data_IF_539506068941
#
_entry.id   IF_539506068941
#
_cell.length_a   1.000
_cell.length_b   1.000
_cell.length_c   1.000
_cell.angle_alpha   90.00
_cell.angle_beta   90.00
_cell.angle_gamma   90.00
#
_symmetry.space_group_name_H-M   'P 1'
#
loop_
_entity.id
_entity.type
_entity.pdbx_description
1 polymer ?
#
# COMPACT_ATOMS: atom_id res chain seq x y z
N UNK A 1 22.02 62.07 -27.60
CA UNK A 1 20.54 61.79 -27.92
C UNK A 1 20.80 60.24 -28.35
N UNK A 2 20.25 59.17 -28.16
CA UNK A 2 20.09 58.13 -29.31
C UNK A 2 21.36 56.92 -29.32
N UNK A 3 21.36 55.92 -28.35
CA UNK A 3 20.63 54.99 -27.68
C UNK A 3 21.09 53.49 -28.34
N UNK A 4 21.90 52.22 -28.25
CA UNK A 4 21.77 51.61 -28.94
C UNK A 4 21.26 50.66 -28.92
N UNK A 5 20.41 50.21 -29.83
CA UNK A 5 19.38 49.39 -30.54
C UNK A 5 19.53 47.90 -30.67
N UNK A 6 20.42 47.25 -30.01
CA UNK A 6 20.61 45.98 -30.26
C UNK A 6 20.43 45.14 -29.20
N UNK A 7 18.87 44.84 -28.80
CA UNK A 7 18.48 43.76 -27.77
C UNK A 7 17.05 43.81 -27.81
N UNK A 8 16.15 44.19 -28.79
CA UNK A 8 14.63 43.82 -28.96
C UNK A 8 14.19 42.67 -29.60
N UNK A 9 14.77 41.88 -30.03
CA UNK A 9 14.65 40.54 -30.75
C UNK A 9 14.08 38.81 -30.65
N UNK A 10 13.83 39.37 -29.08
CA UNK A 10 13.70 37.90 -28.55
C UNK A 10 12.51 37.76 -27.62
N UNK A 11 11.69 38.94 -27.89
CA UNK A 11 9.94 38.44 -26.84
C UNK A 11 9.00 38.70 -27.54
N UNK A 12 8.98 37.90 -29.08
CA UNK A 12 7.73 37.54 -29.81
C UNK A 12 7.41 36.05 -29.84
N UNK A 13 7.49 35.09 -29.09
CA UNK A 13 6.88 34.19 -28.89
C UNK A 13 6.84 33.44 -27.82
N UNK A 14 6.16 33.92 -27.14
CA UNK A 14 5.76 33.12 -25.48
C UNK A 14 4.11 33.72 -24.63
N UNK A 15 3.22 33.74 -26.11
CA UNK A 15 1.69 33.87 -25.43
C UNK A 15 1.55 32.81 -26.70
N UNK A 16 0.43 31.66 -25.86
CA UNK A 16 -0.48 30.36 -26.03
C UNK A 16 -0.50 29.61 -24.91
N UNK A 17 -1.54 29.48 -24.09
CA UNK A 17 -2.01 29.00 -22.68
C UNK A 17 -1.49 29.58 -21.11
N UNK A 18 -1.63 30.44 -20.88
CA UNK A 18 -2.32 30.34 -19.71
C UNK A 18 -3.90 31.54 -19.31
N UNK A 19 -4.97 30.74 -19.34
CA UNK A 19 -6.34 31.30 -18.87
C UNK A 19 -6.06 32.82 -17.62
N UNK A 20 -6.45 33.74 -17.88
CA UNK A 20 -7.14 34.98 -16.52
C UNK A 20 -7.14 34.42 -15.11
N UNK A 21 -5.80 34.59 -14.75
CA UNK A 21 -5.66 35.26 -13.20
C UNK A 21 -4.13 36.03 -12.90
N UNK A 22 -3.98 37.33 -12.60
CA UNK A 22 -2.90 37.99 -12.21
C UNK A 22 -1.49 38.02 -12.96
N UNK A 23 -1.36 38.66 -14.21
CA UNK A 23 -0.25 38.82 -14.15
C UNK A 23 0.07 40.72 -13.46
N UNK A 24 0.57 40.48 -12.31
CA UNK A 24 1.22 41.48 -11.48
C UNK A 24 2.66 41.15 -10.98
N UNK A 25 3.47 42.08 -11.37
CA UNK A 25 4.80 43.06 -11.30
C UNK A 25 5.66 41.67 -11.24
N UNK A 26 6.43 41.55 -12.38
CA UNK A 26 8.08 41.26 -12.03
C UNK A 26 9.48 42.02 -11.37
N UNK A 27 8.77 42.72 -10.73
CA UNK A 27 9.41 43.96 -9.77
C UNK A 27 9.03 43.72 -8.26
N UNK A 28 9.99 42.52 -8.19
CA UNK A 28 9.63 42.43 -6.03
C UNK A 28 9.61 42.98 -5.05
N UNK A 29 10.77 44.32 -5.97
CA UNK A 29 11.18 45.30 -4.82
C UNK A 29 10.25 46.45 -5.21
N UNK A 30 9.49 46.66 -6.00
CA UNK A 30 8.86 47.53 -6.51
C UNK A 30 9.70 49.31 -6.91
N UNK A 31 11.17 48.56 -7.41
CA UNK A 31 11.45 49.57 -8.10
C UNK A 31 11.81 50.16 -9.49
N UNK A 32 10.76 49.37 -10.26
CA UNK A 32 10.62 48.96 -11.61
C UNK A 32 11.53 49.03 -12.53
N UNK A 33 11.97 48.51 -12.14
CA UNK A 33 13.70 47.59 -12.59
C UNK A 33 14.24 46.26 -12.19
N UNK A 34 13.49 45.38 -13.36
CA UNK A 34 14.06 44.08 -13.33
C UNK A 34 15.61 43.85 -13.20
N UNK A 35 15.70 43.61 -12.25
CA UNK A 35 17.47 43.79 -11.97
C UNK A 35 17.96 41.83 -11.93
N UNK A 36 19.67 41.93 -12.10
CA UNK A 36 20.08 40.27 -12.14
C UNK A 36 19.43 39.76 -10.66
N UNK A 37 19.26 40.32 -9.80
CA UNK A 37 18.34 39.89 -8.55
C UNK A 37 17.17 39.07 -8.54
N UNK A 38 16.64 39.73 -9.63
CA UNK A 38 14.96 39.65 -9.50
C UNK A 38 15.33 38.20 -10.64
N UNK A 39 16.03 38.49 -11.93
CA UNK A 39 16.11 37.29 -13.05
C UNK A 39 16.20 35.90 -11.97
N UNK A 40 17.11 35.94 -10.67
CA UNK A 40 17.96 34.53 -10.38
C UNK A 40 16.61 34.10 -9.16
N UNK A 41 15.72 34.93 -8.95
CA UNK A 41 14.41 33.90 -8.12
C UNK A 41 13.63 34.01 -8.93
N UNK A 42 13.11 34.36 -10.01
CA UNK A 42 12.04 33.93 -11.03
C UNK A 42 12.69 32.40 -12.03
N UNK A 43 14.32 32.23 -11.68
CA UNK A 43 14.78 31.10 -12.07
C UNK A 43 14.80 30.00 -11.13
N UNK A 44 14.85 30.32 -10.02
CA UNK A 44 14.48 29.64 -8.94
C UNK A 44 13.72 29.21 -8.99
N UNK A 45 12.04 29.20 -9.41
CA UNK A 45 11.14 29.47 -8.61
C UNK A 45 10.61 28.24 -10.26
N UNK A 46 11.03 28.66 -11.32
CA UNK A 46 10.90 27.76 -12.48
C UNK A 46 11.03 26.39 -12.77
N UNK A 47 12.48 26.48 -11.75
CA UNK A 47 12.97 25.46 -11.43
C UNK A 47 12.44 23.93 -10.71
N UNK A 48 11.51 25.11 -9.82
CA UNK A 48 10.67 24.42 -8.65
C UNK A 48 9.02 23.76 -8.88
N UNK A 49 8.82 23.56 -9.82
CA UNK A 49 7.78 23.08 -10.88
C UNK A 49 7.80 21.51 -10.57
N UNK A 50 8.89 20.71 -10.77
CA UNK A 50 9.04 19.76 -10.47
C UNK A 50 9.27 18.64 -9.20
N UNK A 51 9.22 19.44 -7.79
CA UNK A 51 9.23 18.99 -6.52
C UNK A 51 7.97 18.97 -5.29
N UNK A 52 7.28 19.12 -5.57
CA UNK A 52 6.07 19.19 -4.95
C UNK A 52 5.37 18.36 -5.25
N UNK A 53 5.22 17.18 -6.05
CA UNK A 53 4.51 16.40 -6.43
C UNK A 53 4.62 14.92 -5.22
N UNK A 54 4.19 15.36 -3.91
CA UNK A 54 4.80 14.41 -2.58
C UNK A 54 6.21 13.76 -2.41
N UNK A 55 7.02 14.52 -1.56
CA UNK A 55 7.65 13.58 -0.71
C UNK A 55 7.29 12.47 -0.51
N UNK A 56 7.50 11.66 -1.47
CA UNK A 56 7.12 10.35 -0.81
C UNK A 56 7.00 9.42 0.33
N UNK A 57 5.91 9.77 0.98
CA UNK A 57 5.70 8.29 2.33
C UNK A 57 5.71 7.11 1.60
N UNK A 58 6.33 6.57 0.10
CA UNK A 58 6.15 5.37 -0.11
C UNK A 58 7.02 4.43 0.04
N UNK A 59 6.86 2.88 0.43
CA UNK A 59 8.04 2.44 0.58
C UNK A 59 9.01 1.86 -0.61
N UNK A 60 10.25 2.26 0.09
CA UNK A 60 10.96 1.75 -0.74
C UNK A 60 11.32 0.50 -1.33
N UNK A 61 11.67 0.11 -2.52
CA UNK A 61 11.99 -1.43 -3.08
C UNK A 61 13.54 -1.66 -2.42
N UNK A 62 14.21 -0.76 -2.07
CA UNK A 62 15.22 -1.13 -1.83
C UNK A 62 15.15 -0.81 -0.37
N UNK A 63 14.19 -0.50 0.38
CA UNK A 63 13.84 -0.54 1.90
C UNK A 63 14.19 0.90 2.84
N UNK A 64 13.91 1.25 3.75
CA UNK A 64 13.66 2.48 4.75
C UNK A 64 14.59 2.11 5.99
N UNK A 65 15.07 3.59 5.82
CA UNK A 65 15.82 3.79 7.08
C UNK A 65 15.32 4.69 7.86
N UNK A 66 15.49 4.19 9.32
CA UNK A 66 15.19 5.53 10.16
C UNK A 66 13.16 5.28 10.76
N UNK A 67 12.68 4.46 10.31
CA UNK A 67 11.43 3.79 10.89
C UNK A 67 10.79 3.24 12.05
N UNK A 68 9.82 4.22 12.35
CA UNK A 68 9.30 3.70 13.64
C UNK A 68 8.06 3.07 13.93
N UNK A 69 8.47 1.77 14.68
CA UNK A 69 7.00 0.97 14.27
C UNK A 69 5.69 1.56 14.71
N UNK A 70 4.93 1.09 14.24
CA UNK A 70 3.58 1.98 14.29
C UNK A 70 3.11 3.60 14.15
N UNK A 71 4.10 3.77 13.53
CA UNK A 71 4.45 5.04 12.46
C UNK A 71 4.27 4.83 11.01
N UNK A 72 5.36 4.26 10.89
CA UNK A 72 5.90 3.77 9.77
C UNK A 72 5.27 2.14 9.39
N UNK A 73 4.70 1.62 8.21
CA UNK A 73 4.53 0.64 8.20
C UNK A 73 4.48 0.59 6.59
N UNK A 74 4.45 -0.63 6.14
CA UNK A 74 3.62 -1.43 5.35
C UNK A 74 2.68 -2.33 5.21
N UNK A 75 0.92 -2.06 4.90
CA UNK A 75 -0.26 -2.27 5.79
C UNK A 75 -1.16 -1.47 4.89
N UNK A 76 -2.35 -1.27 5.48
CA UNK A 76 -3.26 -0.60 5.48
C UNK A 76 -3.68 0.10 6.73
N UNK A 77 -3.69 1.14 6.75
CA UNK A 77 -4.55 2.08 8.02
C UNK A 77 -6.29 1.59 8.74
N UNK A 78 -6.77 1.02 7.24
CA UNK A 78 -8.54 0.65 7.13
C UNK A 78 -8.73 -0.70 7.80
N UNK A 79 -9.91 -0.84 8.16
CA UNK A 79 -10.19 -2.36 8.84
C UNK A 79 -10.48 -3.47 7.74
N UNK A 80 -9.03 -2.80 6.44
CA UNK A 80 -9.74 -3.92 5.49
C UNK A 80 -8.36 -5.02 5.47
N UNK A 81 -8.57 -5.88 4.59
CA UNK A 81 -7.52 -6.87 4.12
C UNK A 81 -6.71 -6.28 3.96
N UNK A 82 -5.20 -6.73 3.84
CA UNK A 82 -3.82 -6.31 3.11
C UNK A 82 -3.32 -7.45 2.64
N UNK A 83 -2.92 -7.44 1.33
CA UNK A 83 -2.50 -8.54 0.40
C UNK A 83 -0.87 -8.42 -0.49
N UNK A 84 -0.70 -9.79 -0.33
CA UNK A 84 0.75 -9.20 -1.20
C UNK A 84 0.61 -10.00 -2.08
N UNK A 85 0.61 -9.68 -3.22
CA UNK A 85 0.84 -10.45 -4.68
C UNK A 85 1.67 -10.94 -5.77
N UNK A 86 2.14 -11.89 -5.97
CA UNK A 86 3.10 -12.40 -6.77
C UNK A 86 2.34 -12.85 -8.29
N UNK A 87 2.75 -12.00 -9.67
CA UNK A 87 2.28 -12.46 -10.65
C UNK A 87 0.98 -12.29 -10.57
N UNK A 88 0.64 -10.54 -10.24
CA UNK A 88 -0.36 -10.37 -9.94
C UNK A 88 -1.57 -10.87 -9.73
N UNK A 89 -1.29 -11.86 -8.58
CA UNK A 89 -2.09 -13.48 -8.28
C UNK A 89 -2.02 -13.14 -6.55
N UNK A 90 -2.88 -13.32 -5.30
CA UNK A 90 -2.63 -13.19 -4.12
C UNK A 90 -1.83 -13.96 -3.93
N UNK A 91 -0.83 -14.23 -2.78
CA UNK A 91 -0.09 -14.70 -2.52
C UNK A 91 -0.18 -15.38 -1.05
N UNK A 92 -0.16 -14.10 -0.29
CA UNK A 92 -0.69 -13.78 1.43
C UNK A 92 -2.05 -12.81 1.24
N UNK A 93 -2.83 -12.80 2.07
CA UNK A 93 -3.42 -11.98 2.61
C UNK A 93 -3.82 -11.91 4.18
N UNK A 94 -3.65 -10.52 4.87
CA UNK A 94 -3.45 -10.49 6.53
C UNK A 94 -4.97 -9.86 6.62
N UNK A 95 -5.57 -10.64 7.15
CA UNK A 95 -7.25 -10.12 7.70
C UNK A 95 -7.59 -9.66 8.86
N UNK A 96 -8.36 -8.17 8.79
CA UNK A 96 -8.05 -7.82 9.87
C UNK A 96 -9.65 -8.15 11.05
N UNK A 97 -9.30 -8.29 12.28
CA UNK A 97 -10.54 -8.71 13.32
C UNK A 97 -10.21 -7.99 14.04
N UNK A 98 -10.77 -8.37 15.24
CA UNK A 98 -10.72 -7.71 16.53
C UNK A 98 -9.62 -8.36 17.71
N UNK A 99 -8.72 -7.56 17.20
CA UNK A 99 -6.91 -7.43 17.42
C UNK A 99 -6.07 -8.85 17.27
N UNK A 100 -6.35 -9.78 16.64
CA UNK A 100 -6.22 -10.93 15.86
C UNK A 100 -5.79 -11.31 14.58
N UNK A 101 -5.07 -10.62 13.85
CA UNK A 101 -5.46 -11.04 12.10
C UNK A 101 -5.35 -12.28 11.73
N UNK A 102 -6.04 -12.96 10.36
CA UNK A 102 -5.87 -13.97 10.17
C UNK A 102 -4.56 -14.00 8.80
N UNK A 103 -4.16 -15.00 9.13
CA UNK A 103 -2.93 -14.92 8.43
C UNK A 103 -3.08 -16.03 6.95
N UNK A 104 -3.12 -15.80 5.50
CA UNK A 104 -3.92 -16.46 4.91
C UNK A 104 -3.01 -17.09 3.43
N UNK A 105 -1.98 -17.60 3.50
CA UNK A 105 -1.07 -17.74 2.49
C UNK A 105 -1.55 -19.15 1.17
N UNK A 106 -1.28 -18.75 0.26
CA UNK A 106 -1.38 -19.91 -1.02
C UNK A 106 -2.43 -19.32 -1.96
N UNK A 107 -3.10 -20.21 -2.35
CA UNK A 107 -4.48 -20.31 -2.79
C UNK A 107 -5.36 -19.28 -2.73
N UNK A 108 -6.11 -18.51 -3.54
CA UNK A 108 -7.04 -17.34 -3.49
C UNK A 108 -8.48 -18.34 -3.04
N UNK A 109 -8.41 -19.25 -2.86
CA UNK A 109 -9.38 -20.08 -2.60
C UNK A 109 -9.54 -20.91 -1.29
N UNK A 110 -7.77 -20.58 -0.60
CA UNK A 110 -7.78 -20.66 1.22
C UNK A 110 -8.79 -19.91 1.26
N UNK A 111 -9.64 -20.76 2.42
CA UNK A 111 -10.29 -19.63 3.61
C UNK A 111 -10.72 -19.58 4.84
N UNK A 112 -10.57 -18.60 5.54
CA UNK A 112 -10.91 -18.70 7.07
C UNK A 112 -12.06 -18.06 6.98
N UNK A 113 -13.29 -18.81 7.84
CA UNK A 113 -14.75 -18.66 7.79
C UNK A 113 -14.69 -17.30 8.71
N UNK A 114 -16.18 -16.70 8.39
CA UNK A 114 -16.47 -15.12 9.02
C UNK A 114 -16.41 -15.62 10.44
N UNK A 115 -15.78 -14.55 11.05
CA UNK A 115 -16.06 -14.07 12.57
C UNK A 115 -14.68 -15.03 13.05
N UNK A 116 -13.86 -15.89 12.58
CA UNK A 116 -12.73 -16.91 13.20
C UNK A 116 -11.79 -15.73 12.89
N UNK A 117 -11.06 -15.68 14.29
CA UNK A 117 -9.81 -14.68 14.77
C UNK A 117 -8.76 -15.86 15.25
N UNK A 118 -7.41 -14.91 14.50
CA UNK A 118 -5.90 -15.30 14.77
C UNK A 118 -5.69 -16.60 13.92
N UNK A 119 -6.66 -17.07 13.00
CA UNK A 119 -6.40 -18.36 12.19
C UNK A 119 -5.00 -18.16 11.13
N UNK A 120 -4.85 -19.38 11.19
CA UNK A 120 -3.01 -19.52 9.56
C UNK A 120 -3.68 -20.03 8.78
N UNK A 121 -3.27 -20.16 7.44
CA UNK A 121 -3.23 -20.99 6.41
C UNK A 121 -2.17 -20.71 5.76
N UNK A 122 -0.67 -21.39 6.02
CA UNK A 122 0.89 -21.07 6.19
C UNK A 122 0.65 -21.24 4.00
N UNK A 123 0.03 -21.93 3.36
CA UNK A 123 -0.16 -21.80 2.17
C UNK A 123 -0.77 -23.03 1.30
N UNK A 124 0.20 -23.49 0.10
CA UNK A 124 -0.61 -24.69 -0.53
C UNK A 124 -2.34 -24.29 -1.22
N UNK A 125 -3.05 -25.39 -0.85
CA UNK A 125 -4.67 -25.16 -1.68
C UNK A 125 -4.19 -25.13 -3.01
N UNK A 126 -5.68 -25.38 -3.68
CA UNK A 126 -6.02 -25.15 -5.12
C UNK A 126 -7.40 -24.58 -5.26
N UNK A 127 -7.89 -24.46 -6.35
CA UNK A 127 -9.27 -24.30 -6.69
C UNK A 127 -10.33 -25.02 -6.66
N UNK A 128 -9.80 -26.83 -6.27
CA UNK A 128 -10.88 -27.81 -5.80
C UNK A 128 -10.42 -28.07 -4.10
N UNK A 129 -9.45 -27.79 -3.83
CA UNK A 129 -9.21 -28.52 -2.74
C UNK A 129 -8.17 -27.64 -1.94
N UNK A 130 -9.18 -26.47 -1.77
CA UNK A 130 -8.67 -25.46 -0.71
C UNK A 130 -8.45 -25.73 0.80
N UNK A 131 -7.22 -24.65 1.77
CA UNK A 131 -7.44 -25.26 3.04
C UNK A 131 -8.51 -24.42 3.49
N UNK A 132 -8.85 -25.12 4.66
CA UNK A 132 -9.77 -24.36 5.68
C UNK A 132 -9.30 -24.20 7.19
N UNK A 133 -9.76 -23.09 7.32
CA UNK A 133 -10.25 -23.26 9.30
C UNK A 133 -11.45 -22.16 9.55
N UNK A 134 -12.03 -22.99 10.50
CA UNK A 134 -13.65 -23.00 10.55
C UNK A 134 -13.72 -22.26 11.78
N UNK A 135 -12.21 -22.54 12.95
CA UNK A 135 -12.43 -21.89 14.58
C UNK A 135 -11.22 -20.82 15.01
N UNK A 136 -11.65 -20.18 15.91
CA UNK A 136 -10.46 -19.30 16.18
C UNK A 136 -9.34 -20.18 17.03
N UNK A 137 -8.06 -19.29 16.43
CA UNK A 137 -6.85 -20.13 16.89
C UNK A 137 -6.73 -21.19 16.10
N UNK A 138 -6.83 -21.80 14.83
CA UNK A 138 -7.16 -22.96 13.89
C UNK A 138 -6.01 -22.74 13.20
N UNK A 139 -4.82 -23.56 13.02
CA UNK A 139 -3.76 -23.80 11.83
C UNK A 139 -3.87 -24.64 10.96
N UNK A 140 -3.79 -24.34 9.45
CA UNK A 140 -3.22 -25.35 8.32
C UNK A 140 -1.86 -24.77 8.26
N UNK A 141 -0.67 -26.25 8.49
CA UNK A 141 0.51 -25.65 7.96
C UNK A 141 0.81 -25.44 6.61
N UNK A 142 -0.12 -26.18 5.66
CA UNK A 142 -0.03 -26.12 4.43
C UNK A 142 -0.57 -27.18 3.92
N UNK A 143 -0.36 -27.53 2.50
CA UNK A 143 -0.83 -28.96 1.52
C UNK A 143 -2.43 -28.11 1.43
N UNK A 144 -2.94 -29.72 1.00
CA UNK A 144 -4.37 -29.35 0.28
C UNK A 144 -5.38 -30.04 0.82
N UNK A 145 -6.61 -29.68 0.55
CA UNK A 145 -8.06 -29.53 1.76
C UNK A 145 -7.92 -30.27 2.74
N UNK A 146 -7.40 -29.58 3.23
CA UNK A 146 -6.81 -29.34 5.12
C UNK A 146 -7.99 -28.73 5.57
N UNK A 147 -8.01 -29.11 7.03
CA UNK A 147 -9.46 -28.38 7.68
C UNK A 147 -9.01 -28.66 8.94
N UNK A 148 -9.06 -27.59 9.51
CA UNK A 148 -8.95 -27.24 10.94
C UNK A 148 -10.21 -26.61 12.10
N UNK A 149 -10.77 -27.31 13.10
CA UNK A 149 -11.84 -26.46 13.39
C UNK A 149 -13.34 -27.52 12.90
N UNK A 150 -13.84 -27.75 13.42
CA UNK A 150 -15.92 -27.62 13.12
C UNK A 150 -16.35 -26.75 12.24
N UNK A 151 -16.88 -27.19 10.69
CA UNK A 151 -17.69 -26.62 9.98
C UNK A 151 -19.18 -26.64 10.62
N UNK A 152 -19.33 -27.17 11.95
CA UNK A 152 -20.74 -26.58 12.45
C UNK A 152 -20.44 -26.01 13.81
N UNK A 153 -21.56 -25.02 14.22
CA UNK A 153 -21.71 -24.52 15.42
C UNK A 153 -20.90 -23.30 15.67
N UNK A 154 -20.74 -23.01 16.43
CA UNK A 154 -19.77 -21.42 16.22
C UNK A 154 -18.22 -21.66 16.47
N UNK A 155 -17.53 -20.39 15.51
CA UNK A 155 -15.80 -20.68 16.24
C UNK A 155 -14.89 -20.50 16.75
N UNK A 156 -15.92 -20.91 18.23
CA UNK A 156 -15.15 -21.28 19.77
C UNK A 156 -15.60 -22.67 20.37
N UNK A 157 -16.11 -23.20 19.24
CA UNK A 157 -16.18 -24.79 19.95
C UNK A 157 -14.92 -25.60 19.82
N UNK A 158 -14.12 -25.64 18.65
CA UNK A 158 -13.08 -25.92 18.13
C UNK A 158 -11.91 -25.69 18.08
N UNK A 159 -11.71 -24.61 18.61
CA UNK A 159 -10.24 -23.73 18.90
C UNK A 159 -9.08 -24.38 18.52
N UNK A 160 -8.14 -24.02 18.59
CA UNK A 160 -6.76 -24.33 19.02
C UNK A 160 -6.67 -25.57 17.95
N UNK A 161 -7.44 -25.95 16.85
CA UNK A 161 -7.31 -27.05 16.21
C UNK A 161 -5.99 -27.05 14.82
N UNK A 162 -5.49 -27.97 14.62
CA UNK A 162 -3.91 -27.44 14.20
C UNK A 162 -4.27 -28.84 13.07
N UNK A 163 -3.31 -28.75 11.94
CA UNK A 163 -3.24 -29.59 10.69
C UNK A 163 -1.84 -29.18 10.47
N UNK A 164 -0.60 -30.11 10.04
CA UNK A 164 0.59 -30.12 10.47
C UNK A 164 0.25 -29.78 8.59
N UNK A 165 -0.26 -30.24 7.79
CA UNK A 165 -0.14 -30.02 6.79
C UNK A 165 -0.66 -31.48 5.72
N UNK A 166 -0.18 -31.82 4.55
CA UNK A 166 -0.37 -33.10 3.85
C UNK A 166 -1.60 -32.84 2.99
N UNK A 167 -2.95 -33.70 2.64
CA UNK A 167 -3.98 -33.70 2.13
C UNK A 167 -5.26 -34.20 2.70
N UNK A 168 -6.19 -34.10 2.47
CA UNK A 168 -7.56 -34.01 3.20
C UNK A 168 -7.58 -34.02 4.76
N UNK A 169 -6.46 -33.75 5.73
CA UNK A 169 -6.57 -33.88 6.96
C UNK A 169 -7.77 -33.20 7.34
N UNK A 170 -8.22 -33.45 8.90
CA UNK A 170 -8.98 -32.99 9.71
C UNK A 170 -8.70 -33.00 10.61
N UNK A 171 -8.30 -31.54 11.36
CA UNK A 171 -8.66 -31.76 12.92
C UNK A 171 -9.70 -30.85 13.08
N UNK A 172 -11.06 -31.40 13.93
CA UNK A 172 -12.09 -31.20 14.42
C UNK A 172 -13.09 -30.70 15.37
N UNK A 173 -11.72 -31.45 16.87
CA UNK A 173 -11.69 -31.38 18.00
C UNK A 173 -11.23 -30.31 18.82
N UNK A 174 -11.58 -29.34 19.34
CA UNK A 174 -10.56 -28.26 20.62
C UNK A 174 -9.38 -28.84 20.61
N UNK A 175 -8.29 -27.97 20.37
CA UNK A 175 -6.99 -28.62 21.01
C UNK A 175 -6.87 -30.12 19.54
N UNK A 176 -7.22 -30.78 18.99
CA UNK A 176 -6.48 -31.45 17.68
C UNK A 176 -5.40 -31.09 17.20
N UNK A 177 -4.68 -32.11 16.66
CA UNK A 177 -3.37 -31.75 16.29
C UNK A 177 -3.67 -33.01 15.29
#
# INVERSE_FOLDING_TARGET
MKSNSLLWTFALSFSLLFSSAQSEVLDADGDGIVGPHEVLELVRLWKQEATTGVTGNSWSLTGNSGTTPGTNFLGTADSVAFEIAVNGTRALRVEPTSGTPNLIGGSGNNRVEDGVIGAVIGGGGNFSNPNRVHDDFGTVGGGILNSAGSPVGLSTDARFATVGGGAGNLGSAKYST
#
